data_IF_974551200859
#
_entry.id   IF_974551200859
#
_cell.length_a   1.000
_cell.length_b   1.000
_cell.length_c   1.000
_cell.angle_alpha   90.00
_cell.angle_beta   90.00
_cell.angle_gamma   90.00
#
_symmetry.space_group_name_H-M   'P 1'
#
loop_
_entity.id
_entity.type
_entity.pdbx_description
1 polymer ?
#
# COMPACT_ATOMS: atom_id res chain seq x y z
N UNK A 1 -31.31 -38.84 67.66
CA UNK A 1 -30.18 -39.31 67.17
C UNK A 1 -29.61 -38.73 65.84
N UNK A 2 -29.11 -37.86 65.56
CA UNK A 2 -27.61 -37.32 65.72
C UNK A 2 -26.83 -38.13 64.84
N UNK A 3 -26.10 -37.55 63.24
CA UNK A 3 -24.98 -37.67 62.46
C UNK A 3 -24.90 -36.89 61.90
N UNK A 4 -24.34 -35.15 61.78
CA UNK A 4 -23.46 -34.67 61.23
C UNK A 4 -22.82 -35.48 59.55
N UNK A 5 -22.94 -33.92 59.37
CA UNK A 5 -22.09 -33.05 58.48
C UNK A 5 -20.95 -34.37 57.53
N UNK A 6 -21.03 -34.25 55.77
CA UNK A 6 -19.73 -34.19 55.46
C UNK A 6 -19.98 -33.10 53.88
N UNK A 7 -19.39 -32.09 54.08
CA UNK A 7 -19.26 -31.04 53.25
C UNK A 7 -18.09 -31.51 52.09
N UNK A 8 -18.11 -31.45 50.95
CA UNK A 8 -16.56 -31.33 49.99
C UNK A 8 -16.43 -32.18 49.42
N UNK A 9 -15.50 -31.96 47.82
CA UNK A 9 -14.51 -32.58 46.94
C UNK A 9 -14.81 -33.73 46.00
N UNK A 10 -15.79 -33.49 45.35
CA UNK A 10 -14.96 -33.81 44.12
C UNK A 10 -15.31 -32.87 43.07
N UNK A 11 -14.90 -32.15 43.05
CA UNK A 11 -14.44 -31.03 41.56
C UNK A 11 -13.12 -31.30 41.41
N UNK A 12 -13.26 -32.20 40.24
CA UNK A 12 -11.04 -32.66 39.81
C UNK A 12 -11.88 -32.95 38.64
N UNK A 13 -11.76 -32.17 38.14
CA UNK A 13 -11.64 -32.20 36.11
C UNK A 13 -11.37 -31.09 35.06
N UNK A 14 -11.35 -29.54 36.03
CA UNK A 14 -11.18 -28.52 35.82
C UNK A 14 -9.97 -27.46 35.72
N UNK A 15 -8.53 -28.17 35.90
CA UNK A 15 -7.31 -28.48 35.99
C UNK A 15 -6.71 -28.03 34.35
N UNK A 16 -7.38 -28.14 33.00
CA UNK A 16 -6.28 -28.19 32.12
C UNK A 16 -7.36 -27.15 30.85
N UNK A 17 -8.54 -26.58 31.35
CA UNK A 17 -8.75 -25.85 30.71
C UNK A 17 -8.57 -24.17 31.14
N UNK A 18 -7.58 -24.20 31.78
CA UNK A 18 -7.68 -22.78 32.77
C UNK A 18 -6.28 -21.71 32.11
N UNK A 19 -5.33 -22.50 31.57
CA UNK A 19 -4.47 -21.69 30.97
C UNK A 19 -4.55 -21.41 29.01
N UNK A 20 -5.52 -22.40 28.36
CA UNK A 20 -6.00 -21.12 27.02
C UNK A 20 -7.62 -20.73 27.58
N UNK A 21 -7.75 -20.19 28.82
CA UNK A 21 -8.57 -18.99 28.88
C UNK A 21 -7.89 -18.03 28.81
N UNK A 22 -6.55 -17.72 29.50
CA UNK A 22 -5.74 -16.52 29.17
C UNK A 22 -5.47 -15.97 28.20
N UNK A 23 -5.43 -16.11 27.20
CA UNK A 23 -5.36 -16.22 25.97
C UNK A 23 -6.64 -15.32 24.95
N UNK A 24 -7.78 -15.61 25.27
CA UNK A 24 -8.68 -15.34 25.30
C UNK A 24 -9.29 -14.20 25.85
N UNK A 25 -9.11 -14.31 27.36
CA UNK A 25 -8.81 -13.50 28.61
C UNK A 25 -8.02 -11.78 28.27
N UNK A 26 -6.71 -11.96 28.16
CA UNK A 26 -5.94 -11.42 27.96
C UNK A 26 -5.72 -10.64 26.80
N UNK A 27 -6.88 -10.60 25.16
CA UNK A 27 -6.10 -9.86 24.49
C UNK A 27 -6.87 -8.78 24.70
N UNK A 28 -5.66 -8.05 24.75
CA UNK A 28 -5.72 -6.34 24.20
C UNK A 28 -6.45 -5.68 23.24
N UNK A 29 -7.78 -5.67 23.35
CA UNK A 29 -8.92 -5.40 22.37
C UNK A 29 -8.11 -4.34 21.79
N UNK A 30 -7.66 -4.32 20.30
CA UNK A 30 -7.27 -2.79 19.56
C UNK A 30 -8.51 -1.68 19.23
N UNK A 31 -8.26 -0.26 20.35
CA UNK A 31 -9.23 0.40 20.48
C UNK A 31 -9.13 0.96 19.04
N UNK A 32 -10.70 1.02 18.63
CA UNK A 32 -11.53 1.57 17.52
C UNK A 32 -10.32 2.84 17.16
N UNK A 33 -10.14 4.03 18.10
CA UNK A 33 -9.21 5.04 17.94
C UNK A 33 -7.87 4.54 16.92
N UNK A 34 -7.11 3.71 17.19
CA UNK A 34 -6.45 3.33 16.98
C UNK A 34 -6.19 2.52 15.24
N UNK A 35 -7.45 2.04 15.76
CA UNK A 35 -7.57 1.37 14.25
C UNK A 35 -7.81 2.65 12.98
N UNK A 36 -8.55 3.36 13.96
CA UNK A 36 -9.12 4.41 12.75
C UNK A 36 -7.94 5.78 12.27
N UNK A 37 -6.78 5.67 13.23
CA UNK A 37 -5.57 6.62 13.54
C UNK A 37 -4.97 5.83 12.08
N UNK A 38 -4.66 4.38 12.34
CA UNK A 38 -3.93 3.60 11.59
C UNK A 38 -4.38 3.65 9.79
N UNK A 39 -5.44 4.19 9.71
CA UNK A 39 -6.28 4.26 8.42
C UNK A 39 -6.56 5.76 7.70
N UNK A 40 -5.46 6.32 8.83
CA UNK A 40 -5.64 7.79 8.13
C UNK A 40 -6.70 8.61 9.08
N UNK A 41 -7.58 7.82 9.96
CA UNK A 41 -8.63 9.12 10.75
C UNK A 41 -9.71 9.57 9.56
N UNK A 42 -10.64 10.26 10.03
CA UNK A 42 -11.68 11.11 9.56
C UNK A 42 -11.42 12.90 10.10
N UNK A 43 -10.47 13.31 8.90
CA UNK A 43 -10.33 14.53 8.88
C UNK A 43 -11.27 15.17 7.48
N UNK A 44 -11.56 16.24 7.81
CA UNK A 44 -12.59 17.08 6.48
C UNK A 44 -11.62 18.35 5.78
N UNK A 45 -11.19 17.67 4.73
CA UNK A 45 -10.14 18.68 4.00
C UNK A 45 -11.13 19.17 3.08
N UNK A 46 -11.24 20.42 3.21
CA UNK A 46 -12.13 21.60 2.46
C UNK A 46 -11.03 22.26 1.84
N UNK A 47 -10.90 21.59 0.38
CA UNK A 47 -9.76 22.04 -1.10
C UNK A 47 -10.44 23.11 -1.54
N UNK A 48 -10.30 23.79 -1.34
CA UNK A 48 -11.51 25.12 -1.97
C UNK A 48 -11.00 25.21 -3.70
N UNK A 49 -9.64 24.87 -4.26
CA UNK A 49 -9.39 25.27 -5.19
C UNK A 49 -7.98 24.26 -5.25
N UNK A 50 -7.50 23.08 -6.48
CA UNK A 50 -6.65 22.35 -6.57
C UNK A 50 -6.49 22.22 -8.15
N UNK A 51 -4.99 22.77 -8.53
CA UNK A 51 -4.96 22.41 -9.96
C UNK A 51 -3.41 22.42 -10.46
N UNK A 52 -3.26 20.69 -11.01
CA UNK A 52 -2.09 20.73 -11.62
C UNK A 52 -1.99 20.42 -13.00
N UNK A 53 -1.24 21.39 -13.72
CA UNK A 53 -1.00 21.07 -15.18
C UNK A 53 0.62 20.67 -15.82
N UNK A 54 0.51 20.08 -16.71
CA UNK A 54 1.82 20.60 -17.20
C UNK A 54 1.49 20.51 -18.65
N UNK A 55 2.36 21.40 -19.24
CA UNK A 55 2.48 22.14 -20.78
C UNK A 55 3.60 21.24 -21.39
N UNK A 56 3.80 20.86 -22.53
CA UNK A 56 4.69 20.51 -23.14
C UNK A 56 4.61 21.12 -24.75
N UNK A 57 6.07 21.81 -25.10
CA UNK A 57 5.69 22.09 -26.68
C UNK A 57 7.47 21.96 -26.94
N UNK A 58 7.54 21.15 -28.51
CA UNK A 58 8.67 20.70 -28.71
C UNK A 58 8.07 20.61 -30.17
N UNK A 59 9.57 20.38 -30.78
CA UNK A 59 9.83 20.70 -32.44
C UNK A 59 10.91 19.71 -32.95
N UNK A 60 10.18 18.89 -33.47
CA UNK A 60 11.65 18.28 -34.44
C UNK A 60 11.80 18.21 -35.84
N UNK A 61 12.54 19.66 -36.26
CA UNK A 61 12.25 20.18 -37.73
C UNK A 61 13.77 19.98 -38.28
N UNK A 62 14.06 20.14 -39.28
CA UNK A 62 15.68 19.91 -39.90
C UNK A 62 16.31 18.96 -39.81
N UNK A 63 15.17 17.54 -39.83
CA UNK A 63 16.67 16.86 -39.43
C UNK A 63 16.44 15.86 -40.58
N UNK A 64 17.93 15.35 -40.70
CA UNK A 64 18.52 14.12 -41.51
C UNK A 64 19.04 13.10 -40.94
N UNK A 65 18.28 11.52 -41.08
CA UNK A 65 19.13 10.44 -40.50
C UNK A 65 19.75 9.56 -41.59
N UNK A 66 20.63 9.60 -41.94
CA UNK A 66 21.57 8.97 -43.03
C UNK A 66 22.41 7.99 -42.36
N UNK A 67 22.57 6.31 -43.06
CA UNK A 67 23.22 5.43 -43.00
C UNK A 67 23.18 5.17 -41.26
N UNK A 68 22.16 5.25 -40.21
CA UNK A 68 21.90 4.86 -39.33
C UNK A 68 22.19 3.52 -38.95
N UNK A 69 22.40 2.74 -37.82
CA UNK A 69 21.61 1.45 -36.87
C UNK A 69 20.97 1.70 -35.71
N UNK A 70 19.99 1.51 -36.05
CA UNK A 70 19.35 1.69 -33.95
C UNK A 70 18.86 0.61 -33.79
N UNK A 71 18.81 0.55 -32.12
CA UNK A 71 19.40 -0.61 -31.38
C UNK A 71 17.73 -1.19 -30.81
N UNK A 72 17.43 -1.66 -30.19
CA UNK A 72 16.26 -2.48 -29.81
C UNK A 72 16.13 -2.03 -28.22
N UNK A 73 14.98 -1.65 -27.74
CA UNK A 73 14.11 -0.96 -26.91
C UNK A 73 13.59 -2.60 -26.28
N UNK A 74 14.76 -2.86 -25.11
CA UNK A 74 14.76 -4.24 -24.79
C UNK A 74 13.88 -3.99 -22.89
N UNK A 75 12.92 -4.55 -22.56
CA UNK A 75 12.12 -4.07 -21.35
C UNK A 75 12.30 -5.81 -21.31
N UNK A 76 12.54 -6.54 -20.77
CA UNK A 76 13.09 -7.74 -20.44
C UNK A 76 12.15 -8.40 -18.97
N UNK A 77 12.18 -9.69 -18.70
CA UNK A 77 11.57 -10.28 -17.42
C UNK A 77 12.06 -9.98 -16.18
N UNK A 78 10.80 -9.72 -15.71
CA UNK A 78 10.63 -8.64 -13.83
C UNK A 78 11.42 -7.18 -14.15
N UNK A 79 11.71 -6.74 -15.18
CA UNK A 79 12.19 -5.73 -15.48
C UNK A 79 11.05 -4.51 -14.25
N UNK A 80 9.74 -5.09 -13.86
CA UNK A 80 9.14 -4.25 -13.07
C UNK A 80 8.34 -4.86 -11.94
N UNK A 81 9.11 -6.10 -11.87
CA UNK A 81 8.43 -6.95 -10.72
C UNK A 81 8.79 -6.45 -8.81
N UNK A 82 7.66 -6.77 -8.89
CA UNK A 82 7.20 -5.79 -7.12
C UNK A 82 7.36 -3.97 -7.70
N UNK A 83 7.47 -3.66 -8.69
CA UNK A 83 7.34 -1.88 -8.70
C UNK A 83 5.80 -1.31 -8.25
N UNK A 84 5.97 -0.37 -7.39
CA UNK A 84 4.55 -0.13 -6.92
C UNK A 84 4.91 1.65 -6.89
N UNK A 85 3.47 2.04 -7.06
CA UNK A 85 3.47 3.65 -6.86
C UNK A 85 3.03 4.29 -8.32
N UNK A 86 4.22 5.62 -8.99
CA UNK A 86 4.00 5.81 -10.63
C UNK A 86 5.31 5.60 -10.92
N UNK A 87 5.26 4.64 -12.29
CA UNK A 87 6.39 3.83 -12.98
C UNK A 87 6.03 5.30 -14.25
N UNK A 88 7.31 5.58 -14.71
CA UNK A 88 7.29 6.16 -16.53
C UNK A 88 8.45 5.75 -16.98
N UNK A 89 8.00 5.00 -17.68
CA UNK A 89 9.13 4.61 -18.90
C UNK A 89 9.31 4.46 -20.17
N UNK A 90 10.14 5.40 -20.51
CA UNK A 90 10.04 5.91 -22.08
C UNK A 90 11.84 4.80 -22.81
N UNK A 91 11.54 4.56 -23.87
CA UNK A 91 12.21 3.79 -24.61
C UNK A 91 12.13 4.36 -25.93
N UNK A 92 13.58 4.80 -26.70
CA UNK A 92 13.37 5.02 -28.02
C UNK A 92 14.86 4.66 -28.86
N UNK A 93 14.78 3.72 -29.58
CA UNK A 93 15.89 3.33 -30.52
C UNK A 93 16.34 4.45 -31.99
N UNK A 94 15.15 5.38 -31.57
CA UNK A 94 15.31 5.65 -32.82
C UNK A 94 16.02 7.23 -33.60
N UNK A 95 15.98 8.19 -34.68
CA UNK A 95 16.60 8.76 -34.47
C UNK A 95 15.63 10.18 -34.49
N UNK A 96 16.19 11.55 -34.67
CA UNK A 96 15.08 12.67 -34.56
C UNK A 96 13.83 12.48 -33.89
N UNK A 97 13.83 12.14 -32.37
CA UNK A 97 12.66 11.59 -31.50
C UNK A 97 13.07 12.78 -30.66
N UNK A 98 11.55 13.70 -30.48
CA UNK A 98 11.80 14.20 -29.39
C UNK A 98 10.55 13.34 -28.62
N UNK A 99 10.94 13.52 -27.09
CA UNK A 99 9.78 12.60 -26.61
C UNK A 99 9.70 13.95 -25.63
N UNK A 100 8.21 14.12 -25.12
CA UNK A 100 7.48 14.77 -23.91
C UNK A 100 6.84 13.69 -23.32
N UNK A 101 7.30 13.89 -22.18
CA UNK A 101 6.16 12.74 -21.08
C UNK A 101 5.86 13.84 -19.86
N UNK A 102 4.78 13.66 -19.27
CA UNK A 102 4.56 14.90 -17.96
C UNK A 102 3.98 13.60 -17.58
N UNK A 103 4.17 13.16 -15.91
CA UNK A 103 3.35 12.48 -14.91
C UNK A 103 2.87 13.88 -13.69
N UNK A 104 1.69 14.44 -13.79
CA UNK A 104 1.51 14.78 -12.77
C UNK A 104 0.55 14.20 -11.83
N UNK A 105 1.16 14.39 -10.43
CA UNK A 105 0.32 13.66 -9.41
C UNK A 105 -0.07 14.10 -8.67
N UNK A 106 -1.46 14.54 -8.32
CA UNK A 106 -2.08 15.02 -7.27
C UNK A 106 -2.34 14.28 -6.05
N UNK A 107 -2.14 14.33 -5.15
CA UNK A 107 -2.63 13.65 -3.72
C UNK A 107 -3.20 14.16 -2.89
N UNK A 108 -4.46 14.30 -2.83
CA UNK A 108 -5.09 14.44 -1.22
C UNK A 108 -5.34 13.23 -0.30
N UNK A 109 -4.62 13.09 0.85
CA UNK A 109 -4.87 11.78 1.99
C UNK A 109 -5.63 12.73 2.94
N UNK A 110 -6.73 11.69 3.44
CA UNK A 110 -7.76 11.84 4.38
C UNK A 110 -6.97 11.47 5.57
#
# INVERSE_FOLDING_TARGET
>A
MKYLTLIAITLASSGVIADELDILANSETLSENMMNQSRGGQYELKIDNFQASSDMYGDVAGNGAYNNTTGDNVIDANSFSDASGVLNVVQNTGNNVLIQNATVVNLTLK
#
